data_IF_566659795163
#
_entry.id   IF_566659795163
#
_cell.length_a   1.000
_cell.length_b   1.000
_cell.length_c   1.000
_cell.angle_alpha   90.00
_cell.angle_beta   90.00
_cell.angle_gamma   90.00
#
_symmetry.space_group_name_H-M   'P 1'
#
loop_
_entity.id
_entity.type
_entity.pdbx_description
1 polymer ?
#
# COMPACT_ATOMS: atom_id res chain seq x y z
N UNK A 1 0.68 -19.01 8.85
CA UNK A 1 -0.30 -18.05 8.12
C UNK A 1 -0.17 -16.58 8.12
N UNK A 2 -0.26 -15.70 7.41
CA UNK A 2 0.29 -13.82 7.60
C UNK A 2 -1.31 -13.82 8.31
N UNK A 3 -1.26 -13.16 9.36
CA UNK A 3 -2.22 -12.25 9.53
C UNK A 3 -2.92 -11.75 8.71
N UNK A 4 -4.26 -11.74 8.58
CA UNK A 4 -5.07 -10.72 7.49
C UNK A 4 -6.22 -9.54 8.27
N UNK A 5 -5.86 -8.77 7.45
CA UNK A 5 -7.16 -7.59 7.90
C UNK A 5 -8.43 -8.36 6.93
N UNK A 6 -9.78 -8.13 7.07
CA UNK A 6 -11.22 -8.12 6.23
C UNK A 6 -11.42 -6.48 5.85
N UNK A 7 -11.30 -6.71 4.76
CA UNK A 7 -11.79 -5.51 3.78
C UNK A 7 -12.98 -5.33 4.22
N UNK A 8 -13.98 -3.90 3.91
CA UNK A 8 -15.43 -3.58 4.21
C UNK A 8 -16.24 -4.32 3.47
N UNK A 9 -15.68 -4.90 1.92
CA UNK A 9 -16.43 -5.75 1.08
C UNK A 9 -16.11 -7.49 1.87
N UNK A 10 -15.72 -8.12 2.89
CA UNK A 10 -15.28 -9.05 2.82
C UNK A 10 -14.01 -10.12 2.80
N UNK A 11 -13.07 -9.48 2.21
CA UNK A 11 -11.88 -9.55 0.79
C UNK A 11 -11.30 -9.42 2.18
N UNK A 12 -9.99 -10.89 2.05
CA UNK A 12 -8.93 -11.40 3.18
C UNK A 12 -7.48 -10.41 2.95
N UNK A 13 -7.32 -9.40 3.32
CA UNK A 13 -5.87 -8.57 2.94
C UNK A 13 -4.61 -8.72 3.91
N UNK A 14 -3.71 -9.57 3.30
CA UNK A 14 -2.79 -9.74 4.28
C UNK A 14 -2.09 -8.34 5.03
N UNK A 15 -1.73 -8.71 6.10
CA UNK A 15 -1.11 -7.57 7.08
C UNK A 15 0.33 -6.66 6.27
N UNK A 16 1.03 -7.56 5.54
CA UNK A 16 2.25 -7.37 5.02
C UNK A 16 2.11 -7.71 4.01
N UNK A 17 2.52 -6.79 2.79
CA UNK A 17 2.81 -6.53 1.83
C UNK A 17 4.57 -6.62 1.26
N UNK A 18 4.91 -6.94 0.11
CA UNK A 18 6.41 -6.63 -0.28
C UNK A 18 6.27 -5.54 -1.29
N UNK A 19 6.80 -4.50 -1.13
CA UNK A 19 6.39 -3.05 -2.18
C UNK A 19 7.37 -3.23 -3.43
N UNK A 20 7.26 -2.96 -4.45
CA UNK A 20 7.59 -3.55 -5.93
C UNK A 20 8.20 -2.29 -6.24
N UNK A 21 8.18 -0.82 -5.97
CA UNK A 21 8.75 0.56 -6.60
C UNK A 21 10.54 0.05 -6.72
N UNK A 22 10.64 0.68 -8.18
CA UNK A 22 11.87 1.01 -8.60
C UNK A 22 12.80 -0.76 -8.18
N UNK A 23 11.55 -2.18 -8.32
CA UNK A 23 12.41 -3.15 -8.22
C UNK A 23 12.23 -4.09 -9.88
N UNK A 24 13.40 -4.34 -10.63
CA UNK A 24 12.73 -4.39 -12.06
C UNK A 24 14.40 -5.69 -12.31
N UNK A 25 13.77 -6.42 -13.36
CA UNK A 25 14.51 -7.72 -13.70
C UNK A 25 15.07 -8.59 -13.02
N UNK A 26 16.16 -8.94 -12.51
CA UNK A 26 16.60 -10.02 -11.39
C UNK A 26 16.31 -9.69 -10.28
N UNK A 27 16.94 -8.83 -9.81
CA UNK A 27 16.53 -7.98 -8.38
C UNK A 27 14.71 -8.11 -7.70
N UNK A 28 13.87 -8.06 -9.13
CA UNK A 28 12.68 -8.18 -8.82
C UNK A 28 12.26 -9.82 -8.49
N UNK A 29 12.51 -10.77 -9.57
CA UNK A 29 12.62 -12.17 -9.63
C UNK A 29 13.47 -12.94 -8.15
N UNK A 30 14.58 -12.16 -8.16
CA UNK A 30 14.94 -12.75 -6.11
C UNK A 30 14.25 -12.42 -5.40
N UNK A 31 13.70 -11.09 -5.10
CA UNK A 31 13.29 -10.57 -4.02
C UNK A 31 11.24 -11.31 -3.64
N UNK A 32 11.30 -11.56 -4.97
CA UNK A 32 9.71 -12.22 -5.14
C UNK A 32 9.72 -13.95 -4.42
N UNK A 33 10.97 -13.92 -5.05
CA UNK A 33 10.85 -15.93 -4.69
C UNK A 33 11.36 -16.02 -3.56
N UNK A 34 12.49 -15.24 -3.10
CA UNK A 34 12.34 -14.94 -1.18
C UNK A 34 11.32 -14.57 -0.49
N UNK A 35 10.58 -13.54 -0.80
CA UNK A 35 9.58 -13.20 -0.24
C UNK A 35 8.24 -14.77 -0.12
N UNK A 36 8.16 -15.27 -1.03
CA UNK A 36 7.36 -16.47 -1.46
C UNK A 36 7.58 -17.35 -0.22
N UNK A 37 8.96 -17.67 0.07
CA UNK A 37 9.94 -19.21 0.49
C UNK A 37 9.85 -18.31 1.98
N UNK A 38 9.34 -17.15 2.50
CA UNK A 38 9.28 -17.13 4.10
C UNK A 38 7.67 -17.07 4.58
N UNK A 39 6.88 -16.73 3.37
CA UNK A 39 5.52 -16.47 3.55
C UNK A 39 4.81 -15.45 3.10
N UNK A 40 5.36 -14.20 2.27
CA UNK A 40 4.77 -13.78 1.38
C UNK A 40 3.31 -13.82 0.55
N UNK A 41 2.25 -13.47 1.12
CA UNK A 41 1.31 -13.40 -0.39
C UNK A 41 0.37 -12.03 -0.20
N UNK A 42 1.12 -11.20 -0.11
CA UNK A 42 0.75 -9.86 -0.79
C UNK A 42 2.00 -9.51 -1.63
N UNK A 43 1.74 -8.50 -2.69
CA UNK A 43 2.59 -7.62 -3.20
C UNK A 43 1.65 -6.72 -4.01
N UNK A 44 2.71 -5.58 -3.42
CA UNK A 44 1.57 -3.90 -4.09
C UNK A 44 2.83 -3.47 -5.20
N UNK A 45 2.21 -2.98 -6.01
CA UNK A 45 2.51 -2.35 -7.57
C UNK A 45 1.84 -1.35 -8.23
N UNK A 46 2.16 -0.75 -9.11
CA UNK A 46 1.70 0.28 -9.95
C UNK A 46 1.91 0.52 -11.34
N UNK A 47 1.04 0.76 -11.88
CA UNK A 47 1.13 0.89 -13.29
C UNK A 47 2.63 2.31 -13.58
N UNK A 48 2.34 3.31 -12.80
CA UNK A 48 3.77 3.75 -12.84
C UNK A 48 5.05 3.31 -12.54
N UNK A 49 5.15 2.34 -11.58
CA UNK A 49 6.29 1.53 -11.64
C UNK A 49 7.03 0.66 -12.92
N UNK A 50 6.34 0.46 -13.75
CA UNK A 50 6.52 0.08 -15.26
C UNK A 50 7.31 -1.64 -14.95
N UNK A 51 6.62 -2.20 -13.75
CA UNK A 51 7.22 -3.43 -13.70
C UNK A 51 5.86 -4.48 -13.19
N UNK A 52 4.64 -4.37 -13.69
CA UNK A 52 3.42 -4.70 -13.43
C UNK A 52 4.15 -6.42 -14.56
N UNK A 53 4.19 -6.53 -15.64
CA UNK A 53 4.22 -7.71 -16.43
C UNK A 53 5.49 -8.38 -15.62
N UNK A 54 6.79 -7.81 -15.47
CA UNK A 54 7.77 -8.69 -14.79
C UNK A 54 7.00 -9.40 -13.32
N UNK A 55 6.65 -8.91 -12.54
CA UNK A 55 5.93 -9.32 -11.19
C UNK A 55 5.20 -10.14 -11.91
N UNK A 56 3.84 -10.09 -12.54
CA UNK A 56 3.37 -11.42 -13.63
C UNK A 56 3.99 -12.42 -13.90
N UNK A 57 4.90 -12.31 -14.38
CA UNK A 57 6.23 -13.28 -15.22
C UNK A 57 6.89 -13.91 -14.14
N UNK A 58 7.58 -12.76 -13.07
CA UNK A 58 8.17 -13.95 -11.84
C UNK A 58 6.96 -14.65 -10.86
N UNK A 59 6.09 -14.30 -10.66
CA UNK A 59 4.89 -15.06 -10.11
C UNK A 59 4.51 -16.29 -10.65
N UNK A 60 4.20 -16.11 -12.09
CA UNK A 60 3.48 -16.99 -12.91
C UNK A 60 4.69 -18.30 -12.82
N UNK A 61 5.45 -17.72 -12.84
CA UNK A 61 7.12 -18.87 -12.47
C UNK A 61 6.85 -19.40 -11.15
N UNK A 62 7.49 -18.55 -10.34
CA UNK A 62 7.19 -19.09 -9.07
C UNK A 62 6.38 -19.57 -8.22
N UNK A 63 5.13 -19.38 -8.30
CA UNK A 63 4.29 -19.85 -6.97
C UNK A 63 3.83 -21.13 -7.36
N UNK A 64 4.13 -22.11 -8.28
CA UNK A 64 4.42 -23.48 -8.31
C UNK A 64 5.48 -23.84 -7.71
N UNK A 65 6.57 -23.21 -7.84
CA UNK A 65 7.76 -23.86 -6.42
C UNK A 65 7.20 -24.21 -4.91
N UNK A 66 6.19 -22.97 -5.08
CA UNK A 66 5.51 -22.98 -3.17
C UNK A 66 4.50 -23.87 -3.33
N UNK A 67 3.75 -24.52 -4.27
CA UNK A 67 2.29 -25.28 -3.93
C UNK A 67 1.15 -23.78 -4.42
N UNK A 68 1.66 -22.92 -4.83
CA UNK A 68 0.82 -21.88 -4.95
C UNK A 68 0.33 -21.62 -6.11
N UNK A 69 -1.03 -21.19 -6.03
CA UNK A 69 -1.43 -20.51 -7.39
C UNK A 69 -1.97 -19.09 -7.07
N UNK A 70 -1.96 -18.46 -8.18
CA UNK A 70 -2.22 -16.94 -8.69
C UNK A 70 -3.08 -16.03 -7.30
N UNK A 71 -4.34 -16.69 -7.39
CA UNK A 71 -5.33 -16.71 -6.51
C UNK A 71 -4.83 -16.53 -4.90
N UNK A 72 -3.83 -17.47 -4.56
CA UNK A 72 -3.22 -17.44 -3.22
C UNK A 72 -2.56 -16.23 -2.98
N UNK A 73 -2.49 -15.40 -3.73
CA UNK A 73 -1.98 -14.13 -3.67
C UNK A 73 -2.48 -12.82 -3.71
N UNK A 74 -2.31 -11.77 -2.94
CA UNK A 74 -3.00 -10.59 -2.88
C UNK A 74 -2.03 -9.41 -4.04
N UNK A 75 -3.13 -9.10 -5.10
CA UNK A 75 -2.01 -7.93 -5.51
C UNK A 75 -2.93 -6.57 -5.27
N UNK A 76 -2.15 -5.50 -4.67
CA UNK A 76 -2.19 -3.89 -5.37
C UNK A 76 -1.73 -3.68 -6.19
N UNK A 77 -2.62 -2.65 -7.22
CA UNK A 77 -1.81 -1.91 -8.12
C UNK A 77 -2.69 -0.51 -7.96
N UNK A 78 -1.76 0.68 -8.67
CA UNK A 78 -2.32 2.10 -8.27
C UNK A 78 -2.33 2.18 -9.50
N UNK A 79 -3.20 3.16 -9.84
CA UNK A 79 -3.20 4.19 -11.22
C UNK A 79 -3.47 5.84 -10.95
N UNK A 80 -2.98 6.68 -11.46
CA UNK A 80 -3.44 8.14 -10.88
C UNK A 80 -4.64 8.36 -12.17
N UNK A 81 -5.13 9.64 -11.23
CA UNK A 81 -6.15 9.91 -12.16
C UNK A 81 -6.04 10.45 -13.79
N UNK A 82 -7.33 10.25 -14.45
CA UNK A 82 -7.09 11.15 -15.83
C UNK A 82 -7.68 12.44 -15.99
N UNK A 83 -6.92 13.08 -16.50
CA UNK A 83 -6.98 14.54 -16.73
C UNK A 83 -8.35 14.66 -18.03
N UNK A 84 -9.36 15.08 -17.83
CA UNK A 84 -9.94 15.02 -19.39
C UNK A 84 -11.26 14.07 -19.46
N UNK A 85 -11.73 14.38 -20.25
CA UNK A 85 -13.17 13.90 -20.21
C UNK A 85 -13.63 11.79 -20.63
N UNK A 86 -12.47 11.27 -20.49
CA UNK A 86 -12.27 9.59 -21.01
C UNK A 86 -11.84 8.77 -19.75
N UNK A 87 -11.89 9.09 -18.64
CA UNK A 87 -11.42 8.52 -17.67
C UNK A 87 -11.92 7.25 -17.76
N UNK A 88 -13.02 7.27 -17.66
CA UNK A 88 -13.82 5.88 -17.71
C UNK A 88 -13.03 4.59 -19.01
N UNK A 89 -12.80 5.17 -20.41
CA UNK A 89 -11.93 4.29 -20.98
C UNK A 89 -10.76 4.32 -20.80
N UNK A 90 -9.99 5.22 -20.73
CA UNK A 90 -8.53 5.39 -20.10
C UNK A 90 -8.51 4.25 -18.64
N UNK A 91 -8.97 4.39 -17.59
CA UNK A 91 -8.82 3.79 -16.71
C UNK A 91 -9.40 1.74 -17.05
N UNK A 92 -10.06 1.67 -17.97
CA UNK A 92 -11.03 0.29 -18.41
C UNK A 92 -9.57 -0.45 -19.28
N UNK A 93 -8.86 1.01 -19.81
CA UNK A 93 -7.98 0.31 -20.92
C UNK A 93 -6.16 -0.02 -19.78
N UNK A 94 -6.43 0.53 -18.95
CA UNK A 94 -4.93 0.59 -18.17
C UNK A 94 -5.32 -0.91 -17.13
N UNK A 95 -6.58 -0.68 -16.80
CA UNK A 95 -7.13 -2.29 -15.68
C UNK A 95 -7.03 -3.35 -16.89
N UNK A 96 -7.38 -3.74 -17.86
CA UNK A 96 -6.96 -4.25 -19.39
C UNK A 96 -5.47 -4.73 -19.09
N UNK A 97 -4.69 -3.67 -19.20
CA UNK A 97 -3.58 -4.12 -18.96
C UNK A 97 -2.65 -4.51 -18.27
N UNK A 98 -2.88 -4.22 -16.61
CA UNK A 98 -2.71 -4.53 -15.50
C UNK A 98 -2.89 -6.13 -15.36
N UNK A 99 -4.44 -6.30 -15.73
CA UNK A 99 -5.17 -7.77 -15.93
C UNK A 99 -3.72 -8.54 -16.49
N UNK A 100 -3.85 -8.20 -17.79
CA UNK A 100 -3.01 -9.16 -18.76
C UNK A 100 -1.24 -9.32 -18.40
N UNK A 101 -0.55 -7.91 -17.78
CA UNK A 101 0.71 -7.75 -17.78
C UNK A 101 0.82 -8.53 -16.28
N UNK A 102 -0.25 -8.92 -15.56
CA UNK A 102 0.05 -9.66 -13.91
C UNK A 102 -0.79 -10.82 -14.35
N UNK A 103 -0.80 -11.10 -15.20
CA UNK A 103 -1.65 -12.71 -15.60
C UNK A 103 -2.96 -13.04 -14.99
N UNK A 104 -3.88 -12.13 -14.51
CA UNK A 104 -4.71 -12.35 -13.51
C UNK A 104 -6.43 -11.90 -14.14
N UNK A 105 -7.57 -12.38 -13.87
CA UNK A 105 -8.82 -12.51 -14.44
C UNK A 105 -9.38 -11.11 -13.74
N UNK A 106 -8.91 -11.03 -12.51
CA UNK A 106 -9.25 -9.89 -11.82
C UNK A 106 -8.17 -9.35 -10.94
N UNK A 107 -8.07 -8.07 -10.37
CA UNK A 107 -6.88 -7.44 -9.79
C UNK A 107 -8.02 -7.81 -8.28
N UNK A 108 -7.06 -7.62 -6.77
CA UNK A 108 -7.54 -7.98 -5.95
C UNK A 108 -8.01 -6.31 -5.07
N UNK A 109 -7.08 -5.46 -5.45
CA UNK A 109 -7.28 -4.13 -5.04
C UNK A 109 -6.59 -3.26 -6.24
N UNK A 110 -7.26 -1.70 -6.22
CA UNK A 110 -6.73 -0.99 -6.93
C UNK A 110 -6.90 0.53 -6.51
N UNK A 111 -6.09 1.06 -6.43
CA UNK A 111 -6.30 2.46 -5.50
C UNK A 111 -5.96 3.29 -6.72
N UNK A 112 -6.60 4.45 -6.76
CA UNK A 112 -5.96 5.87 -7.22
C UNK A 112 -4.79 5.86 -6.26
N UNK A 113 -3.61 6.31 -7.30
CA UNK A 113 -2.83 6.28 -6.22
C UNK A 113 -1.87 7.92 -5.92
N UNK A 114 -2.82 9.20 -6.68
CA UNK A 114 -2.79 10.14 -6.24
C UNK A 114 -4.00 11.23 -5.78
N UNK A 115 -4.01 12.04 -5.46
CA UNK A 115 -5.14 12.92 -5.77
C UNK A 115 -5.17 13.98 -6.75
N UNK A 116 -4.50 14.18 -7.69
CA UNK A 116 -4.86 14.02 -9.26
C UNK A 116 -3.63 13.76 -10.50
N UNK A 117 -4.15 13.88 -11.56
CA UNK A 117 -3.59 13.51 -12.49
C UNK A 117 -1.86 13.67 -12.92
N UNK A 118 -1.17 12.99 -13.29
CA UNK A 118 0.31 13.51 -13.66
C UNK A 118 0.77 14.98 -14.04
N UNK A 119 -0.28 15.30 -15.01
CA UNK A 119 -0.57 16.41 -15.99
C UNK A 119 -1.07 17.45 -15.52
N UNK A 120 -1.14 17.70 -14.30
CA UNK A 120 -1.28 19.09 -13.00
C UNK A 120 -0.95 19.17 -12.44
N UNK A 121 -1.07 20.32 -11.79
CA UNK A 121 -0.61 20.83 -10.78
C UNK A 121 -1.26 20.83 -9.28
N UNK A 122 -0.53 20.45 -8.13
CA UNK A 122 -1.78 20.56 -6.98
C UNK A 122 -2.17 21.76 -6.27
N UNK A 123 -2.62 22.80 -7.12
CA UNK A 123 -3.46 24.15 -7.03
C UNK A 123 -4.15 24.13 -8.03
N UNK A 124 -4.35 23.02 -9.35
CA UNK A 124 -5.44 22.74 -10.04
C UNK A 124 -6.64 22.68 -9.88
N UNK A 125 -8.00 23.92 -9.81
CA UNK A 125 -9.00 23.67 -9.45
C UNK A 125 -9.96 21.84 -10.00
N UNK A 126 -9.08 21.71 -11.79
CA UNK A 126 -10.59 20.62 -11.93
C UNK A 126 -9.77 19.25 -11.54
N UNK A 127 -8.69 19.48 -10.59
CA UNK A 127 -8.17 17.82 -9.74
C UNK A 127 -9.55 17.52 -8.91
N UNK A 128 -10.26 18.01 -8.24
CA UNK A 128 -11.67 17.39 -7.82
C UNK A 128 -12.45 16.87 -8.71
N UNK A 129 -12.65 17.21 -10.59
CA UNK A 129 -13.39 16.92 -11.37
C UNK A 129 -12.53 15.51 -11.69
N UNK A 130 -11.39 15.25 -11.76
CA UNK A 130 -10.18 14.57 -12.30
C UNK A 130 -10.44 13.35 -11.54
N UNK A 131 -10.67 13.55 -9.97
CA UNK A 131 -10.72 12.22 -8.40
C UNK A 131 -11.96 12.16 -8.92
N UNK A 132 -13.21 12.84 -8.86
CA UNK A 132 -14.64 12.24 -9.33
C UNK A 132 -14.56 11.32 -10.34
N UNK A 133 -14.12 11.28 -11.41
CA UNK A 133 -14.21 11.04 -12.72
C UNK A 133 -13.74 9.34 -12.75
N UNK A 134 -12.50 9.39 -11.79
CA UNK A 134 -11.44 8.14 -11.89
C UNK A 134 -12.25 7.60 -11.02
N UNK A 135 -12.64 7.94 -10.04
CA UNK A 135 -13.55 7.12 -9.05
C UNK A 135 -15.02 6.17 -9.31
N UNK A 136 -15.85 7.34 -9.78
CA UNK A 136 -16.62 6.39 -10.70
C UNK A 136 -16.48 5.58 -11.58
N UNK A 137 -15.47 5.71 -12.29
CA UNK A 137 -14.46 4.55 -13.11
C UNK A 137 -14.33 3.48 -12.72
N UNK A 138 -13.92 3.29 -11.35
CA UNK A 138 -13.37 2.31 -10.84
C UNK A 138 -14.26 1.29 -9.96
N UNK A 139 -15.80 2.04 -9.47
CA UNK A 139 -16.63 1.82 -9.24
C UNK A 139 -17.36 1.02 -10.17
N UNK A 140 -17.44 1.20 -11.24
CA UNK A 140 -17.80 0.47 -12.25
C UNK A 140 -17.32 -0.80 -12.85
N UNK A 141 -15.62 -0.21 -12.79
CA UNK A 141 -14.59 -1.54 -13.58
C UNK A 141 -14.74 -3.13 -11.92
N UNK A 142 -15.48 -2.31 -10.75
CA UNK A 142 -15.52 -3.30 -9.68
C UNK A 142 -16.59 -4.13 -9.88
N UNK A 143 -18.10 -3.39 -10.27
CA UNK A 143 -19.08 -3.49 -10.64
C UNK A 143 -19.16 -5.22 -11.72
N UNK A 144 -18.16 -4.62 -12.65
CA UNK A 144 -18.07 -5.44 -13.86
C UNK A 144 -16.99 -6.90 -13.45
N UNK A 145 -16.73 -6.84 -12.28
CA UNK A 145 -15.57 -7.84 -11.38
C UNK A 145 -14.08 -7.45 -12.21
N UNK A 146 -14.01 -6.89 -12.59
CA UNK A 146 -12.54 -6.86 -12.73
C UNK A 146 -11.17 -6.11 -12.13
N UNK A 147 -11.98 -5.71 -10.71
CA UNK A 147 -11.25 -5.29 -9.82
C UNK A 147 -12.23 -5.48 -8.14
N UNK A 148 -11.87 -6.17 -7.26
CA UNK A 148 -12.63 -7.02 -6.08
C UNK A 148 -13.05 -5.79 -4.82
N UNK A 149 -11.85 -4.91 -4.81
CA UNK A 149 -11.85 -3.57 -3.98
C UNK A 149 -11.03 -2.81 -4.56
N UNK A 150 -11.72 -1.05 -4.09
CA UNK A 150 -11.29 -0.07 -4.88
C UNK A 150 -10.68 0.74 -3.73
N UNK A 151 -10.01 1.59 -3.98
CA UNK A 151 -9.27 2.43 -2.85
C UNK A 151 -8.58 3.68 -3.14
N UNK A 152 -8.08 4.29 -2.28
CA UNK A 152 -7.26 5.57 -2.53
C UNK A 152 -5.83 5.49 -2.07
N UNK A 153 -4.55 6.54 -2.32
CA UNK A 153 -3.50 6.73 -1.69
C UNK A 153 -2.66 8.36 -1.90
N UNK A 154 -2.47 8.39 -1.04
CA UNK A 154 -2.08 9.94 -0.76
C UNK A 154 -3.68 11.11 -0.65
N UNK A 155 -4.56 10.19 -0.45
CA UNK A 155 -5.87 11.35 0.12
C UNK A 155 -6.07 11.48 1.72
N UNK A 156 -6.35 12.78 1.61
CA UNK A 156 -6.55 13.38 2.65
C UNK A 156 -8.27 13.41 3.54
N UNK A 157 -8.48 13.64 4.64
CA UNK A 157 -9.59 13.83 5.22
C UNK A 157 -10.78 14.85 4.20
N UNK A 158 -9.82 15.33 3.34
CA UNK A 158 -10.63 16.69 2.90
C UNK A 158 -11.07 15.84 1.21
N UNK A 159 -10.30 15.20 0.57
CA UNK A 159 -10.64 14.66 -0.77
C UNK A 159 -11.67 13.14 0.04
N UNK A 160 -11.23 12.88 1.18
CA UNK A 160 -12.29 12.02 1.33
C UNK A 160 -14.09 12.23 1.62
N UNK A 161 -14.07 13.02 2.41
CA UNK A 161 -14.93 13.94 2.25
C UNK A 161 -15.97 14.60 1.25
N UNK A 162 -14.85 14.98 0.44
CA UNK A 162 -14.90 15.44 -1.31
C UNK A 162 -16.04 14.57 -1.95
N UNK A 163 -15.53 12.80 -1.58
CA UNK A 163 -16.25 11.85 -2.48
C UNK A 163 -16.96 11.37 -2.01
N UNK A 164 -17.88 12.02 -0.37
CA UNK A 164 -19.44 11.76 -0.61
C UNK A 164 -20.16 12.26 -1.25
N UNK A 165 -20.03 13.40 -1.67
CA UNK A 165 -21.00 13.30 -2.90
C UNK A 165 -21.22 13.04 -3.86
N UNK A 166 -20.90 11.97 -4.37
CA UNK A 166 -20.78 10.93 -5.36
C UNK A 166 -20.78 9.97 -5.57
N UNK A 167 -19.53 9.03 -4.65
CA UNK A 167 -19.57 8.22 -4.60
C UNK A 167 -20.61 6.74 -4.14
N UNK A 168 -20.96 6.07 -4.94
CA UNK A 168 -21.76 4.71 -4.32
C UNK A 168 -20.96 3.91 -3.53
N UNK A 169 -19.38 3.54 -3.00
CA UNK A 169 -18.87 3.03 -2.75
C UNK A 169 -17.47 3.36 -1.92
N UNK A 170 -17.55 3.25 -0.74
CA UNK A 170 -16.49 4.05 -0.21
C UNK A 170 -15.46 2.98 -0.05
N UNK A 171 -14.21 3.82 -0.17
CA UNK A 171 -13.00 3.19 -0.39
C UNK A 171 -12.24 2.18 0.81
N UNK A 172 -12.19 1.20 0.13
CA UNK A 172 -11.68 -0.05 0.97
C UNK A 172 -10.27 0.33 1.83
N UNK A 173 -9.65 1.44 1.19
CA UNK A 173 -8.04 1.69 1.47
C UNK A 173 -7.70 2.50 1.71
N UNK A 174 -7.00 3.41 2.24
CA UNK A 174 -6.39 4.21 2.08
C UNK A 174 -4.82 4.09 2.43
N UNK A 175 -4.10 4.65 1.52
CA UNK A 175 -2.73 4.03 1.53
C UNK A 175 -1.43 5.34 1.69
N UNK A 176 -1.01 5.42 2.49
CA UNK A 176 -0.42 6.80 2.84
C UNK A 176 1.44 6.53 3.78
N UNK A 177 1.75 7.60 3.20
CA UNK A 177 2.99 7.47 4.23
C UNK A 177 2.84 7.42 5.65
N UNK A 178 3.25 6.53 6.54
CA UNK A 178 3.34 6.29 8.06
C UNK A 178 4.81 5.43 8.60
N UNK A 179 5.21 6.26 9.28
CA UNK A 179 6.17 6.18 10.45
C UNK A 179 6.08 6.19 11.62
N UNK A 180 6.65 5.65 12.50
CA UNK A 180 7.10 6.33 13.99
C UNK A 180 6.77 8.07 13.76
N UNK A 181 7.75 8.43 13.36
CA UNK A 181 8.20 10.21 13.40
C UNK A 181 7.14 11.06 12.29
N UNK A 182 6.09 10.77 11.43
CA UNK A 182 4.86 10.71 10.58
C UNK A 182 3.63 9.71 11.01
N UNK A 183 2.81 9.61 12.04
CA UNK A 183 1.76 9.15 12.41
C UNK A 183 0.46 9.43 12.10
N UNK A 184 0.33 10.61 11.45
CA UNK A 184 -1.04 11.17 10.50
C UNK A 184 -2.41 10.33 11.68
N UNK A 185 -2.11 10.82 13.32
CA UNK A 185 -3.18 10.28 13.91
C UNK A 185 -5.01 10.88 13.65
N UNK A 186 -4.81 12.50 13.22
CA UNK A 186 -6.36 12.20 12.69
C UNK A 186 -7.17 11.54 11.36
N UNK A 187 -5.67 11.22 10.65
CA UNK A 187 -5.97 10.46 9.19
C UNK A 187 -6.99 9.43 9.68
N UNK A 188 -5.80 8.48 10.06
CA UNK A 188 -5.97 7.08 10.87
C UNK A 188 -6.71 7.25 11.64
N UNK A 189 -7.55 8.05 12.80
CA UNK A 189 -9.10 7.86 13.35
C UNK A 189 -9.67 8.26 12.27
N UNK A 190 -10.04 9.01 11.56
CA UNK A 190 -10.81 9.10 10.57
C UNK A 190 -11.05 8.16 9.32
N UNK A 191 -10.12 7.16 8.98
CA UNK A 191 -9.70 5.97 8.29
C UNK A 191 -10.72 5.10 9.09
N UNK A 192 -10.64 5.05 10.54
CA UNK A 192 -10.78 3.80 11.56
C UNK A 192 -12.39 3.96 11.97
N UNK A 193 -12.64 5.21 12.00
CA UNK A 193 -14.37 5.31 11.94
C UNK A 193 -15.40 5.34 10.97
N UNK A 194 -14.70 5.43 9.95
CA UNK A 194 -15.33 4.91 8.49
C UNK A 194 -15.34 3.54 7.98
N UNK A 195 -14.77 2.77 8.33
CA UNK A 195 -14.22 1.56 7.84
C UNK A 195 -13.43 1.57 6.65
N UNK A 196 -12.38 2.24 6.92
CA UNK A 196 -11.44 2.50 5.59
C UNK A 196 -10.26 1.52 5.96
N UNK A 197 -9.50 0.70 5.80
CA UNK A 197 -8.38 0.42 6.35
C UNK A 197 -7.11 0.99 6.02
N UNK A 198 -6.66 1.78 7.33
CA UNK A 198 -5.21 2.62 6.96
C UNK A 198 -3.94 1.87 6.71
N UNK A 199 -3.22 2.43 5.70
CA UNK A 199 -2.28 1.32 5.08
C UNK A 199 -0.81 2.32 4.97
N UNK A 200 0.21 1.73 5.72
CA UNK A 200 1.45 2.10 5.60
C UNK A 200 2.12 1.82 4.18
N UNK A 201 2.78 3.26 3.36
CA UNK A 201 3.53 2.98 2.52
C UNK A 201 4.64 4.02 2.99
N UNK A 202 5.94 3.26 2.59
CA UNK A 202 7.83 4.06 3.25
C UNK A 202 7.53 3.60 4.60
N UNK A 203 7.39 2.97 5.43
CA UNK A 203 7.07 2.51 6.58
C UNK A 203 8.83 3.00 7.10
N UNK A 204 9.81 2.62 6.74
CA UNK A 204 11.26 3.05 6.78
C UNK A 204 11.51 4.08 6.11
N UNK A 205 10.81 5.19 6.21
CA UNK A 205 11.12 6.47 5.75
C UNK A 205 12.14 6.05 4.35
N UNK A 206 12.11 5.64 3.51
CA UNK A 206 13.18 5.46 2.95
C UNK A 206 14.44 4.76 3.40
N UNK A 207 14.75 4.35 3.66
CA UNK A 207 15.95 4.22 5.01
C UNK A 207 16.61 5.64 5.53
N UNK A 208 15.69 6.38 6.04
CA UNK A 208 15.72 7.23 6.75
C UNK A 208 16.93 7.03 7.91
N UNK A 209 17.88 7.66 8.10
CA UNK A 209 18.85 7.39 9.33
C UNK A 209 18.36 8.23 10.56
N UNK A 210 17.74 9.27 10.78
CA UNK A 210 17.09 9.24 11.82
C UNK A 210 15.82 9.07 12.53
N UNK A 211 15.11 7.77 11.71
CA UNK A 211 14.05 6.97 11.89
C UNK A 211 14.69 6.21 12.24
N UNK A 212 15.66 5.15 11.40
CA UNK A 212 16.41 3.82 11.76
C UNK A 212 17.56 3.90 13.46
N UNK A 213 17.72 5.46 13.80
CA UNK A 213 18.78 5.39 14.53
C UNK A 213 18.11 6.06 15.64
N UNK A 214 16.83 5.88 15.52
CA UNK A 214 16.15 7.00 16.83
C UNK A 214 16.24 5.93 18.54
N UNK A 215 16.93 6.06 19.37
CA UNK A 215 17.21 5.73 20.44
C UNK A 215 16.46 4.86 21.12
N UNK A 216 14.73 5.16 21.09
CA UNK A 216 13.81 4.15 21.93
C UNK A 216 13.61 3.30 20.77
N UNK A 217 13.92 3.41 19.47
CA UNK A 217 13.80 2.13 18.75
C UNK A 217 14.55 1.37 18.74
N UNK A 218 15.66 1.74 18.58
CA UNK A 218 16.98 1.16 19.15
C UNK A 218 16.97 -0.01 19.91
N UNK A 219 16.72 0.79 21.39
CA UNK A 219 16.82 0.42 22.65
C UNK A 219 15.84 -0.71 22.72
N UNK A 220 14.44 -1.15 21.78
CA UNK A 220 13.17 -2.02 21.77
C UNK A 220 13.96 -2.84 20.71
N UNK A 221 14.39 -2.66 20.18
CA UNK A 221 15.19 -3.72 18.79
C UNK A 221 16.09 -4.68 19.48
N UNK A 222 17.07 -3.72 20.24
CA UNK A 222 17.70 -4.81 21.36
C UNK A 222 17.52 -5.72 22.56
N UNK A 223 16.23 -4.95 23.21
CA UNK A 223 16.01 -5.71 23.97
C UNK A 223 14.85 -7.31 22.80
N UNK A 224 14.31 -7.30 21.73
CA UNK A 224 13.97 -8.14 21.27
C UNK A 224 14.76 -8.95 20.06
N UNK A 225 16.46 -8.68 20.11
CA UNK A 225 17.24 -8.89 19.23
C UNK A 225 16.60 -9.14 17.61
N UNK A 226 16.59 -8.01 17.24
CA UNK A 226 15.87 -7.84 16.07
C UNK A 226 16.56 -6.24 15.51
N UNK A 227 15.92 -6.37 14.35
CA UNK A 227 16.12 -4.66 13.64
C UNK A 227 15.03 -3.98 13.99
N UNK A 228 15.75 -2.55 13.79
CA UNK A 228 14.75 -1.58 13.93
C UNK A 228 13.74 -1.38 12.81
N UNK A 229 13.85 -2.05 11.64
CA UNK A 229 12.96 -2.25 10.66
C UNK A 229 11.40 -2.91 10.94
N UNK A 230 11.81 -4.32 11.58
CA UNK A 230 10.95 -5.40 11.95
C UNK A 230 10.28 -4.64 13.67
N UNK A 231 10.92 -4.28 14.43
CA UNK A 231 10.13 -2.84 15.23
C UNK A 231 8.76 -1.98 14.54
N UNK A 232 9.30 -1.78 13.55
CA UNK A 232 8.46 -0.52 13.03
C UNK A 232 7.36 -1.48 12.26
N UNK A 233 7.65 -2.58 11.45
CA UNK A 233 6.55 -3.28 10.92
C UNK A 233 5.75 -3.81 11.59
N UNK A 234 6.13 -4.14 13.04
CA UNK A 234 5.66 -5.00 14.16
C UNK A 234 4.39 -3.71 14.66
N UNK A 235 4.94 -2.57 14.75
CA UNK A 235 4.06 -1.78 15.55
C UNK A 235 2.87 -1.08 14.80
N UNK A 236 3.15 -0.66 13.30
CA UNK A 236 1.90 -0.65 12.13
C UNK A 236 1.09 -1.55 12.56
N UNK A 237 1.03 -2.92 12.47
CA UNK A 237 0.35 -3.65 12.19
C UNK A 237 -0.09 -4.22 13.77
N UNK A 238 0.60 -4.09 14.74
CA UNK A 238 -0.43 -3.87 15.81
C UNK A 238 -1.38 -2.82 15.87
N UNK A 239 -1.28 -1.82 15.92
CA UNK A 239 -1.64 -0.38 15.58
C UNK A 239 -3.10 -0.31 14.28
N UNK A 240 -2.99 -1.68 13.99
CA UNK A 240 -4.57 -2.38 13.31
C UNK A 240 -4.31 -1.58 11.94
N UNK A 241 -2.85 -1.29 11.30
CA UNK A 241 -3.16 -0.73 10.34
C UNK A 241 -2.24 -1.71 9.14
N UNK A 242 -2.61 -1.70 7.81
CA UNK A 242 -2.18 -2.52 6.94
C UNK A 242 -0.42 -1.80 6.35
N UNK A 243 0.68 -2.92 6.09
CA UNK A 243 2.30 -2.07 5.83
C UNK A 243 2.49 -2.27 4.46
N UNK A 244 3.01 -1.93 3.61
CA UNK A 244 4.11 -2.14 2.52
C UNK A 244 5.26 -1.81 2.95
N UNK A 245 6.14 -2.83 2.57
CA UNK A 245 7.44 -2.88 2.83
C UNK A 245 8.07 -3.24 1.31
N UNK A 246 9.29 -2.01 1.15
CA UNK A 246 9.76 -1.99 -0.35
C UNK A 246 11.51 -2.33 -0.02
N UNK A 247 11.40 -3.68 -0.60
CA UNK A 247 13.26 -4.30 -0.51
C UNK A 247 13.25 -4.37 -2.19
N UNK A 248 14.38 -4.26 -2.42
CA UNK A 248 15.25 -5.47 -3.58
C UNK A 248 16.13 -6.57 -3.11
N UNK A 249 16.31 -6.68 -1.90
CA UNK A 249 16.79 -7.70 -0.87
C UNK A 249 16.50 -8.77 -0.39
N UNK A 250 16.17 -9.94 -0.73
CA UNK A 250 15.93 -11.07 -0.35
C UNK A 250 15.86 -11.42 1.26
N UNK A 251 17.19 -11.18 1.72
CA UNK A 251 17.52 -10.97 3.57
C UNK A 251 16.57 -10.03 4.26
N UNK A 252 16.39 -8.84 3.42
CA UNK A 252 15.80 -8.26 4.16
C UNK A 252 14.32 -8.25 3.98
N UNK A 253 13.81 -8.96 3.40
CA UNK A 253 12.26 -9.30 2.81
C UNK A 253 12.27 -10.35 4.04
N UNK A 254 13.05 -11.17 4.21
CA UNK A 254 13.12 -12.60 5.02
C UNK A 254 12.75 -11.63 6.77
N UNK A 255 13.83 -10.97 6.57
CA UNK A 255 13.78 -9.98 8.23
C UNK A 255 12.83 -9.62 8.62
N UNK A 256 12.01 -8.75 7.43
CA UNK A 256 10.90 -7.93 7.69
C UNK A 256 9.56 -9.11 7.94
N UNK A 257 9.35 -10.01 7.62
CA UNK A 257 9.03 -10.59 7.40
C UNK A 257 8.59 -11.67 8.94
N UNK A 258 9.47 -11.36 9.56
CA UNK A 258 9.19 -11.27 11.35
C UNK A 258 8.62 -10.47 12.38
N UNK A 259 8.53 -9.50 11.29
CA UNK A 259 7.74 -8.31 12.20
C UNK A 259 5.73 -9.03 12.19
N UNK A 260 5.64 -9.78 11.48
CA UNK A 260 4.28 -10.51 11.26
C UNK A 260 3.98 -11.47 12.87
N UNK A 261 4.66 -11.99 13.35
CA UNK A 261 4.67 -12.47 14.36
C UNK A 261 5.01 -12.00 15.91
N UNK A 262 6.28 -11.01 15.72
CA UNK A 262 6.55 -10.28 16.87
C UNK A 262 5.53 -9.32 17.44
N UNK A 263 5.50 -9.06 18.68
CA UNK A 263 4.56 -8.28 19.73
C UNK A 263 5.39 -7.84 20.31
N UNK A 264 5.00 -6.22 20.26
CA UNK A 264 5.56 -5.52 21.41
C UNK A 264 4.53 -5.11 22.48
N UNK A 265 5.20 -4.62 23.97
CA UNK A 265 4.87 -5.10 24.86
C UNK A 265 3.78 -3.27 24.71
N UNK A 266 2.82 -3.27 25.81
CA UNK A 266 1.83 -1.85 25.75
C UNK A 266 2.75 -0.39 25.96
N UNK A 267 3.65 -1.24 27.11
CA UNK A 267 4.91 0.22 27.02
C UNK A 267 5.32 0.30 26.11
N UNK A 268 6.28 -0.15 25.18
CA UNK A 268 6.92 -0.74 23.95
C UNK A 268 6.31 0.26 22.47
N UNK A 269 5.00 -0.17 22.59
CA UNK A 269 4.02 0.63 21.95
C UNK A 269 3.59 1.70 22.50
N UNK A 270 3.47 2.32 23.49
CA UNK A 270 3.32 3.64 24.03
C UNK A 270 4.39 4.81 23.34
N UNK A 271 5.36 4.05 24.10
CA UNK A 271 6.79 4.73 23.66
C UNK A 271 6.61 5.15 22.41
N UNK A 272 6.97 4.71 21.46
CA UNK A 272 6.57 4.81 20.23
C UNK A 272 5.39 5.59 19.30
N UNK A 273 4.48 5.38 20.19
CA UNK A 273 3.45 6.84 19.57
C UNK A 273 3.73 8.08 19.92
N UNK A 274 4.69 8.11 21.30
CA UNK A 274 5.05 9.38 21.62
C UNK A 274 6.29 10.26 20.54
N UNK A 275 7.02 9.36 19.67
CA UNK A 275 8.00 9.44 18.74
C UNK A 275 7.57 10.60 17.34
N UNK A 276 6.09 10.84 17.01
CA UNK A 276 5.59 11.73 16.51
C UNK A 276 6.04 13.05 16.29
N UNK A 277 7.12 13.19 14.90
CA UNK A 277 7.48 14.59 14.73
C UNK A 277 6.83 15.45 13.74
N UNK A 278 5.53 14.46 13.35
CA UNK A 278 4.90 15.29 12.29
C UNK A 278 5.40 15.78 10.95
N UNK A 279 6.99 14.67 11.05
CA UNK A 279 7.60 15.02 9.94
C UNK A 279 7.78 13.89 8.59
N UNK A 280 7.33 14.37 7.32
CA UNK A 280 7.34 13.10 6.39
C UNK A 280 8.65 13.28 5.73
N UNK A 281 9.33 11.83 5.21
CA UNK A 281 10.35 11.36 4.78
C UNK A 281 10.26 11.36 2.91
N UNK A 282 8.98 11.81 2.42
CA UNK A 282 8.56 11.25 0.87
C UNK A 282 8.09 12.35 0.35
N UNK A 283 8.53 12.93 -0.52
CA UNK A 283 8.20 13.97 -1.32
C UNK A 283 6.29 13.98 -1.57
N UNK A 284 5.87 12.92 -1.60
CA UNK A 284 4.63 13.15 -2.15
C UNK A 284 3.59 13.75 -1.17
N UNK A 285 3.21 14.85 -1.15
CA UNK A 285 2.18 15.64 -0.23
C UNK A 285 1.02 15.78 -0.42
N UNK A 286 0.37 14.68 -0.79
CA UNK A 286 -1.29 14.55 -1.05
C UNK A 286 -1.84 16.26 -0.08
N UNK A 287 -1.86 16.41 0.98
CA UNK A 287 -2.33 17.58 1.66
C UNK A 287 -2.05 18.58 0.81
N UNK A 288 -1.13 19.01 0.12
CA UNK A 288 -0.76 19.95 -1.16
C UNK A 288 -1.69 20.24 -2.12
N UNK A 289 -2.95 19.06 -2.14
CA UNK A 289 -3.55 19.09 -3.37
C UNK A 289 -4.76 19.47 -3.37
N UNK A 290 -5.35 20.40 -4.01
CA UNK A 290 -6.70 20.75 -3.89
C UNK A 290 -7.89 20.09 -4.61
#
# INVERSE_FOLDING_TARGET
MAKKFELRNGQKMPKLALGTYLAHGEDLFNVVDKALSVGYRSFDTAKYYENEKELGDALKELLPRYDLKIEDVFITTKIFPYSGENALELMTKDINQSLENLGRQYLDLVLIHYPRPLDTGDKDSRNATYRKESWLALEKLQADSKVLSIGVSNYEICHIEEMRDYLTIDPAVNQVEYHPHFQRKELREYCQINNILFQAFSPLGRGNKTLLNDSTMVRIANTHQTSVAVIILAWIMQGKNGVVAKTTNGDRAAENFKSVTLKLTDDEFARINELDLATPYVEDRGWEVL
#
